data_IF_250342697399
#
_entry.id   IF_250342697399
#
_cell.length_a   1.000
_cell.length_b   1.000
_cell.length_c   1.000
_cell.angle_alpha   90.00
_cell.angle_beta   90.00
_cell.angle_gamma   90.00
#
_symmetry.space_group_name_H-M   'P 1'
#
loop_
_entity.id
_entity.type
_entity.pdbx_description
1 polymer ?
#
# COMPACT_ATOMS: atom_id res chain seq x y z
N UNK A 1 4.45 51.32 -17.90
CA UNK A 1 4.95 50.53 -18.63
C UNK A 1 5.79 48.96 -17.85
N UNK A 2 6.07 48.94 -16.79
CA UNK A 2 6.52 47.86 -15.96
C UNK A 2 5.24 46.96 -15.66
N UNK A 3 4.26 47.37 -15.16
CA UNK A 3 2.67 46.50 -14.80
C UNK A 3 2.28 45.84 -15.96
N UNK A 4 2.05 46.44 -16.78
CA UNK A 4 1.37 45.70 -17.81
C UNK A 4 2.35 44.69 -18.75
N UNK A 5 3.91 44.84 -18.38
CA UNK A 5 4.91 43.11 -18.91
C UNK A 5 4.90 42.12 -18.13
N UNK A 6 4.31 42.64 -16.66
CA UNK A 6 4.57 41.35 -15.52
C UNK A 6 3.33 41.10 -15.60
N UNK A 7 1.93 41.51 -15.58
CA UNK A 7 0.82 40.94 -16.50
C UNK A 7 1.22 39.94 -17.81
N UNK A 8 1.83 40.38 -18.35
CA UNK A 8 1.56 39.74 -19.85
C UNK A 8 2.70 38.40 -19.16
N UNK A 9 3.28 38.41 -18.41
CA UNK A 9 4.18 36.94 -17.68
C UNK A 9 3.71 36.29 -17.01
N UNK A 10 2.66 36.78 -16.58
CA UNK A 10 1.87 36.10 -15.70
C UNK A 10 1.03 34.99 -16.35
N UNK A 11 0.47 35.90 -17.41
CA UNK A 11 -0.29 35.24 -18.14
C UNK A 11 0.18 34.21 -19.49
N UNK A 12 0.92 34.23 -19.45
CA UNK A 12 2.24 33.16 -20.57
C UNK A 12 2.33 31.64 -19.92
N UNK A 13 2.95 32.44 -18.46
CA UNK A 13 2.92 31.20 -17.47
C UNK A 13 1.83 30.37 -16.91
N UNK A 14 1.16 31.16 -16.66
CA UNK A 14 -0.64 30.23 -16.16
C UNK A 14 -1.20 29.37 -17.63
N UNK A 15 -1.16 30.36 -19.00
CA UNK A 15 -1.18 29.40 -20.10
C UNK A 15 -0.37 28.22 -20.39
N UNK A 16 1.09 28.38 -20.27
CA UNK A 16 1.85 27.45 -20.45
C UNK A 16 1.96 26.10 -19.35
N UNK A 17 1.20 26.40 -17.97
CA UNK A 17 0.70 25.29 -16.84
C UNK A 17 -0.77 24.93 -17.80
N UNK A 18 -1.51 25.64 -17.74
CA UNK A 18 -2.98 25.12 -18.30
C UNK A 18 -2.68 24.06 -19.67
N UNK A 19 -1.49 24.16 -20.51
CA UNK A 19 -1.15 23.47 -21.58
C UNK A 19 -0.51 22.68 -21.46
N UNK A 20 0.16 22.64 -20.64
CA UNK A 20 0.47 21.17 -20.13
C UNK A 20 -0.28 20.22 -18.99
N UNK A 21 -1.37 20.52 -18.42
CA UNK A 21 -2.46 20.14 -17.85
C UNK A 21 -3.62 19.50 -18.96
N UNK A 22 -3.66 20.00 -20.02
CA UNK A 22 -4.55 19.45 -21.19
C UNK A 22 -3.61 18.11 -22.06
N UNK A 23 -2.26 17.91 -22.03
CA UNK A 23 -1.70 16.56 -22.83
C UNK A 23 -1.94 15.53 -21.70
N UNK A 24 -3.18 14.91 -21.32
CA UNK A 24 -4.11 14.28 -20.78
C UNK A 24 -4.65 13.74 -22.11
N UNK A 25 -4.03 13.19 -23.05
CA UNK A 25 -4.98 11.85 -23.98
C UNK A 25 -5.33 11.08 -23.55
N UNK A 26 -6.96 11.94 -24.22
CA UNK A 26 -7.74 10.51 -24.06
C UNK A 26 -7.74 9.84 -24.95
N UNK A 27 -7.20 8.77 -24.88
CA UNK A 27 -7.46 7.44 -25.32
C UNK A 27 -8.41 6.67 -25.39
N UNK A 28 -9.18 7.01 -26.62
CA UNK A 28 -10.49 6.60 -27.46
C UNK A 28 -10.37 5.04 -27.85
N UNK A 29 -9.61 4.39 -26.93
CA UNK A 29 -9.85 2.99 -27.38
C UNK A 29 -11.27 2.07 -26.66
N UNK A 30 -11.22 0.70 -27.24
CA UNK A 30 -12.44 -0.17 -26.88
C UNK A 30 -12.24 -0.43 -25.08
N UNK A 31 -13.18 -0.14 -24.15
CA UNK A 31 -12.88 -0.51 -22.73
C UNK A 31 -12.94 -1.72 -22.67
N UNK A 32 -12.22 -2.40 -21.99
CA UNK A 32 -12.36 -3.59 -21.29
C UNK A 32 -13.12 -3.48 -20.01
N UNK A 33 -13.88 -4.28 -20.12
CA UNK A 33 -14.83 -4.63 -18.58
C UNK A 33 -13.67 -5.67 -17.78
N UNK A 34 -13.39 -5.63 -16.78
CA UNK A 34 -12.10 -6.39 -15.88
C UNK A 34 -13.31 -6.23 -14.90
N UNK A 35 -13.37 -7.80 -14.17
CA UNK A 35 -14.18 -7.48 -12.97
C UNK A 35 -12.58 -7.92 -11.63
N UNK A 36 -12.19 -7.14 -10.91
CA UNK A 36 -11.17 -7.17 -9.67
C UNK A 36 -12.08 -8.28 -8.52
N UNK A 37 -11.54 -8.98 -8.09
CA UNK A 37 -12.16 -10.28 -6.65
C UNK A 37 -11.10 -9.91 -5.56
N UNK A 38 -11.40 -9.46 -4.97
CA UNK A 38 -10.70 -9.41 -3.82
C UNK A 38 -11.10 -10.40 -2.26
N UNK A 39 -10.25 -10.94 -1.88
CA UNK A 39 -10.68 -11.61 -0.32
C UNK A 39 -11.09 -10.91 0.71
N UNK A 40 -10.74 -9.87 0.95
CA UNK A 40 -10.59 -9.01 2.17
C UNK A 40 -11.81 -7.94 2.23
N UNK A 41 -12.45 -7.38 3.09
CA UNK A 41 -13.15 -5.98 3.41
C UNK A 41 -12.72 -5.07 2.54
N UNK A 42 -13.65 -4.03 1.59
CA UNK A 42 -13.27 -2.96 1.32
C UNK A 42 -12.48 -1.73 2.03
N UNK A 43 -12.44 -1.75 3.20
CA UNK A 43 -11.65 -0.87 4.05
C UNK A 43 -10.31 -1.81 4.09
N UNK A 44 -10.22 -2.44 3.63
CA UNK A 44 -8.78 -3.23 3.81
C UNK A 44 -7.29 -2.56 3.36
N UNK A 45 -6.05 -2.11 4.45
CA UNK A 45 -5.64 -1.47 4.37
C UNK A 45 -4.68 -0.73 2.83
N UNK A 46 -4.81 -2.44 2.46
CA UNK A 46 -3.49 -2.41 1.18
C UNK A 46 -4.77 -2.04 -0.15
N UNK A 47 -5.70 -2.42 -0.14
CA UNK A 47 -6.73 -2.21 -1.01
C UNK A 47 -7.09 -1.32 -2.02
N UNK A 48 -6.97 0.04 -1.56
CA UNK A 48 -6.75 1.06 -1.96
C UNK A 48 -5.87 1.33 -2.97
N UNK A 49 -4.00 1.00 -2.58
CA UNK A 49 -3.29 1.16 -3.39
C UNK A 49 -3.16 0.00 -4.51
N UNK A 50 -4.09 -1.53 -4.25
CA UNK A 50 -3.79 -2.43 -4.96
C UNK A 50 -4.92 -1.79 -6.07
N UNK A 51 -5.88 -1.50 -5.99
CA UNK A 51 -6.84 -0.84 -7.12
C UNK A 51 -6.46 0.12 -7.26
N UNK A 52 -5.68 0.86 -7.23
CA UNK A 52 -4.90 2.11 -8.08
C UNK A 52 -3.84 1.95 -9.05
N UNK A 53 -3.07 0.95 -8.49
CA UNK A 53 -1.89 -0.32 -9.26
C UNK A 53 -2.27 -1.13 -10.12
N UNK A 54 -3.06 -1.89 -9.96
CA UNK A 54 -3.72 -2.29 -10.96
C UNK A 54 -4.48 -1.65 -12.24
N UNK A 55 -5.00 -0.55 -11.74
CA UNK A 55 -5.30 0.36 -13.04
C UNK A 55 -4.41 1.29 -13.69
N UNK A 56 -3.65 1.51 -13.11
CA UNK A 56 -2.19 2.27 -13.29
C UNK A 56 -1.38 1.36 -14.37
N UNK A 57 -0.92 0.37 -14.05
CA UNK A 57 -0.43 -0.73 -14.43
C UNK A 57 -1.17 -1.79 -15.86
N UNK A 58 -2.53 -1.41 -16.12
CA UNK A 58 -2.98 -1.56 -17.49
C UNK A 58 -2.86 -0.95 -18.42
N UNK A 59 -2.92 0.42 -18.06
CA UNK A 59 -3.16 1.32 -18.48
C UNK A 59 -1.96 1.72 -19.21
N UNK A 60 -0.78 1.76 -18.23
CA UNK A 60 0.86 1.50 -19.03
C UNK A 60 0.70 0.63 -20.26
N UNK A 61 0.10 -0.43 -19.40
CA UNK A 61 0.26 -1.78 -21.17
C UNK A 61 -0.51 -1.33 -22.16
N UNK A 62 -1.74 -0.26 -22.39
CA UNK A 62 -2.53 0.27 -23.32
C UNK A 62 -3.90 -0.59 -23.23
N UNK A 63 -4.20 -0.73 -22.02
CA UNK A 63 -5.02 -1.28 -21.71
C UNK A 63 -5.97 -0.31 -21.15
N UNK A 64 -7.76 0.12 -21.62
CA UNK A 64 -8.36 0.91 -21.28
C UNK A 64 -9.50 0.05 -20.34
N UNK A 65 -8.86 0.33 -18.67
CA UNK A 65 -10.25 -1.05 -18.65
C UNK A 65 -11.37 0.24 -17.62
N UNK A 66 -12.56 -0.66 -17.51
CA UNK A 66 -13.63 -0.51 -16.69
C UNK A 66 -13.78 -1.88 -15.92
N UNK A 67 -13.04 -1.48 -14.59
CA UNK A 67 -13.13 -2.08 -13.56
C UNK A 67 -14.52 -2.44 -12.71
N UNK A 68 -14.86 -3.24 -12.16
CA UNK A 68 -15.86 -3.62 -11.13
C UNK A 68 -15.04 -3.92 -10.23
N UNK A 69 -14.92 -3.83 -8.89
CA UNK A 69 -14.58 -4.46 -7.63
C UNK A 69 -15.74 -5.32 -7.28
N UNK A 70 -15.09 -6.56 -6.42
CA UNK A 70 -15.80 -7.61 -5.70
C UNK A 70 -15.21 -7.74 -4.76
N UNK A 71 -15.47 -7.48 -3.53
CA UNK A 71 -15.15 -7.94 -2.04
C UNK A 71 -15.63 -8.99 -1.18
N UNK A 72 -14.55 -10.17 -1.23
CA UNK A 72 -15.42 -11.20 -0.90
C UNK A 72 -15.94 -11.20 0.68
N UNK A 73 -15.04 -10.26 1.72
CA UNK A 73 -15.30 -10.43 3.31
C UNK A 73 -14.96 -11.93 3.39
N UNK A 74 -13.77 -11.51 3.26
CA UNK A 74 -13.58 -13.66 3.77
C UNK A 74 -13.69 -13.71 5.72
N UNK A 75 -13.35 -12.39 5.63
CA UNK A 75 -13.46 -12.34 7.50
C UNK A 75 -14.78 -11.86 8.00
N UNK A 76 -15.55 -11.85 7.27
CA UNK A 76 -16.81 -12.04 8.18
C UNK A 76 -17.81 -12.94 7.61
N UNK A 77 -17.80 -13.80 6.69
CA UNK A 77 -18.64 -15.19 6.14
C UNK A 77 -17.64 -16.59 5.91
N UNK A 78 -18.24 -17.78 6.17
CA UNK A 78 -17.74 -18.77 6.11
C UNK A 78 -17.97 -19.56 4.53
N UNK A 79 -17.50 -20.57 4.35
CA UNK A 79 -17.03 -20.52 2.87
C UNK A 79 -18.61 -20.86 1.96
N UNK A 80 -19.21 -21.64 2.98
CA UNK A 80 -21.10 -21.70 1.93
C UNK A 80 -21.41 -20.61 1.67
N UNK A 81 -21.22 -18.97 3.01
CA UNK A 81 -21.57 -18.11 2.18
C UNK A 81 -20.97 -17.52 1.09
N UNK A 82 -19.45 -17.46 1.62
CA UNK A 82 -18.70 -16.61 0.52
C UNK A 82 -19.25 -17.34 -1.04
N UNK A 83 -19.27 -18.10 -1.02
CA UNK A 83 -19.49 -19.51 -2.39
C UNK A 83 -20.96 -18.78 -3.07
N UNK A 84 -21.59 -19.08 -1.94
CA UNK A 84 -23.44 -18.07 -2.36
C UNK A 84 -23.22 -16.47 -2.66
N UNK A 85 -22.06 -16.03 -2.23
CA UNK A 85 -22.50 -14.60 -2.42
C UNK A 85 -21.59 -14.29 -3.39
N UNK A 86 -20.32 -14.79 -3.63
CA UNK A 86 -19.69 -14.95 -4.76
C UNK A 86 -20.56 -15.47 -6.22
N UNK A 87 -21.39 -16.44 -5.84
CA UNK A 87 -22.26 -16.66 -7.42
C UNK A 87 -23.53 -15.75 -7.45
N UNK A 88 -24.50 -15.12 -6.43
CA UNK A 88 -25.45 -14.33 -6.73
C UNK A 88 -24.68 -12.76 -7.07
N UNK A 89 -23.26 -12.53 -6.65
CA UNK A 89 -22.57 -11.32 -7.24
C UNK A 89 -22.48 -11.46 -8.65
N UNK A 90 -21.54 -12.65 -9.09
CA UNK A 90 -21.78 -12.92 -10.66
C UNK A 90 -22.91 -13.28 -11.19
N UNK A 91 -24.39 -13.26 -10.60
CA UNK A 91 -25.06 -13.57 -11.40
C UNK A 91 -25.64 -12.20 -12.00
N UNK A 92 -25.58 -11.12 -11.10
CA UNK A 92 -25.87 -9.78 -10.36
C UNK A 92 -25.37 -9.09 -11.75
N UNK A 93 -24.03 -9.44 -11.89
CA UNK A 93 -23.25 -8.61 -13.23
C UNK A 93 -23.13 -9.33 -14.51
N UNK A 94 -23.93 -10.36 -15.10
CA UNK A 94 -23.71 -11.68 -15.87
C UNK A 94 -24.22 -10.67 -17.38
N UNK A 95 -25.30 -9.60 -17.20
CA UNK A 95 -25.61 -8.68 -18.46
C UNK A 95 -24.16 -7.79 -18.45
N UNK A 96 -23.74 -7.37 -17.78
CA UNK A 96 -22.22 -6.85 -18.08
C UNK A 96 -21.15 -7.48 -18.60
N UNK A 97 -20.93 -8.97 -18.00
CA UNK A 97 -20.02 -9.77 -18.46
C UNK A 97 -18.77 -9.24 -18.77
N UNK A 98 -17.90 -9.43 -17.96
CA UNK A 98 -16.38 -8.97 -17.59
C UNK A 98 -15.52 -9.72 -18.61
N UNK A 99 -14.68 -9.17 -19.02
CA UNK A 99 -13.59 -9.78 -20.58
C UNK A 99 -12.55 -10.57 -19.47
N UNK A 100 -12.59 -10.13 -18.83
CA UNK A 100 -11.42 -10.66 -18.02
C UNK A 100 -12.09 -10.41 -16.47
N UNK A 101 -11.51 -11.65 -15.60
CA UNK A 101 -11.25 -11.99 -13.97
C UNK A 101 -10.33 -11.63 -13.53
N UNK A 102 -9.82 -10.62 -12.58
CA UNK A 102 -8.59 -10.68 -11.65
C UNK A 102 -9.03 -11.04 -10.43
N UNK A 103 -8.42 -12.07 -9.74
CA UNK A 103 -8.44 -12.63 -8.79
C UNK A 103 -7.56 -12.28 -8.02
N UNK A 104 -7.51 -11.88 -6.22
CA UNK A 104 -6.31 -11.70 -5.49
C UNK A 104 -6.41 -12.91 -4.43
N UNK A 105 -5.05 -13.35 -3.98
CA UNK A 105 -4.94 -14.26 -3.22
C UNK A 105 -5.90 -15.57 -2.54
N UNK A 106 -5.57 -16.77 -1.80
CA UNK A 106 -6.48 -17.55 -1.87
C UNK A 106 -7.29 -17.96 -1.76
N UNK A 107 -7.72 -17.05 -0.74
CA UNK A 107 -9.46 -17.40 -0.83
C UNK A 107 -10.33 -16.89 -1.27
N UNK A 108 -10.39 -16.10 -1.95
CA UNK A 108 -10.98 -15.48 -3.29
C UNK A 108 -10.85 -16.13 -4.51
N UNK A 109 -9.65 -16.46 -4.97
CA UNK A 109 -9.28 -17.38 -5.98
C UNK A 109 -10.21 -18.69 -6.01
N UNK A 110 -10.08 -19.61 -4.62
CA UNK A 110 -10.53 -20.88 -4.42
C UNK A 110 -12.42 -20.99 -4.27
N UNK A 111 -12.85 -19.75 -3.56
CA UNK A 111 -14.29 -19.25 -3.48
C UNK A 111 -14.77 -19.14 -4.89
N UNK A 112 -14.39 -18.43 -5.74
CA UNK A 112 -14.38 -18.09 -7.22
C UNK A 112 -14.45 -19.39 -8.09
N UNK A 113 -13.39 -20.32 -8.06
CA UNK A 113 -13.61 -21.73 -8.40
C UNK A 113 -14.55 -22.01 -8.14
N UNK A 114 -15.32 -22.38 -6.71
CA UNK A 114 -16.11 -23.00 -5.79
C UNK A 114 -17.30 -23.05 -5.89
N UNK A 115 -17.44 -21.64 -6.41
CA UNK A 115 -19.06 -21.16 -6.61
C UNK A 115 -19.43 -21.48 -7.78
N UNK A 116 -19.22 -22.44 -8.30
CA UNK A 116 -19.44 -23.20 -10.04
C UNK A 116 -20.38 -22.16 -10.72
N UNK A 117 -20.27 -20.97 -10.72
CA UNK A 117 -20.89 -20.00 -12.09
C UNK A 117 -20.64 -20.41 -13.15
N UNK A 118 -21.31 -20.15 -14.16
CA UNK A 118 -21.04 -20.58 -15.44
C UNK A 118 -20.00 -19.74 -16.09
N UNK A 119 -20.24 -18.38 -15.61
CA UNK A 119 -18.92 -17.11 -16.23
C UNK A 119 -17.49 -17.88 -15.71
N UNK A 120 -17.16 -18.72 -14.93
CA UNK A 120 -16.06 -18.74 -14.32
C UNK A 120 -15.30 -19.57 -15.55
N UNK A 121 -16.49 -20.24 -16.48
CA UNK A 121 -15.77 -21.36 -17.96
C UNK A 121 -15.42 -20.85 -18.93
N UNK A 122 -16.13 -19.55 -18.62
CA UNK A 122 -16.12 -18.77 -20.24
C UNK A 122 -15.55 -17.22 -20.25
N UNK A 123 -15.19 -17.39 -18.84
CA UNK A 123 -14.31 -15.98 -18.87
C UNK A 123 -12.84 -16.03 -18.20
N UNK A 124 -11.68 -15.48 -19.37
CA UNK A 124 -10.55 -15.45 -18.31
C UNK A 124 -10.14 -15.16 -17.04
N UNK A 125 -9.33 -15.73 -16.67
CA UNK A 125 -9.28 -15.49 -14.98
C UNK A 125 -7.59 -15.36 -15.14
N UNK A 126 -7.22 -14.86 -14.32
CA UNK A 126 -5.86 -14.61 -13.52
C UNK A 126 -5.57 -14.02 -12.22
N UNK A 127 -5.10 -15.41 -11.76
CA UNK A 127 -5.01 -14.99 -10.50
C UNK A 127 -3.75 -14.91 -9.85
N UNK A 128 -3.42 -13.67 -8.84
CA UNK A 128 -2.08 -13.05 -8.33
C UNK A 128 -2.33 -13.44 -6.54
N UNK A 129 -0.90 -13.44 -6.02
CA UNK A 129 -0.72 -13.46 -4.45
C UNK A 129 -1.14 -14.41 -3.73
N UNK A 130 -1.47 -15.96 -4.82
CA UNK A 130 -1.49 -16.75 -4.31
C UNK A 130 -0.80 -17.94 -3.45
N UNK A 131 -1.07 -17.95 -2.25
CA UNK A 131 0.25 -18.73 -2.08
C UNK A 131 0.51 -20.13 -1.60
N UNK A 132 -0.58 -20.41 -1.52
CA UNK A 132 -0.71 -22.39 -1.27
C UNK A 132 -1.56 -23.15 -2.95
N UNK A 133 -1.27 -23.12 -3.59
CA UNK A 133 -2.18 -23.35 -5.01
C UNK A 133 -2.61 -24.82 -4.50
N UNK A 134 -4.08 -24.70 -4.46
CA UNK A 134 -4.57 -26.17 -4.91
C UNK A 134 -4.59 -26.33 -6.25
N UNK A 135 -3.84 -27.32 -6.80
CA UNK A 135 -3.64 -27.54 -7.84
C UNK A 135 -4.69 -28.58 -9.00
N UNK A 136 -5.31 -29.12 -7.52
CA UNK A 136 -6.43 -30.55 -8.46
C UNK A 136 -7.89 -29.29 -8.82
N UNK A 137 -8.02 -28.17 -7.92
CA UNK A 137 -8.94 -27.37 -8.55
C UNK A 137 -8.69 -26.57 -9.17
N UNK A 138 -7.84 -25.79 -9.73
CA UNK A 138 -6.91 -25.16 -10.76
C UNK A 138 -7.42 -26.07 -12.06
N UNK A 139 -6.85 -27.53 -12.16
CA UNK A 139 -6.86 -27.90 -12.98
C UNK A 139 -8.49 -28.49 -13.75
N UNK A 140 -9.05 -27.94 -13.18
CA UNK A 140 -10.77 -27.94 -13.69
C UNK A 140 -10.99 -27.68 -14.80
N UNK A 141 -10.24 -25.83 -14.69
CA UNK A 141 -10.54 -24.60 -15.58
C UNK A 141 -9.30 -24.37 -16.75
N UNK A 142 -9.64 -24.83 -17.91
CA UNK A 142 -8.56 -24.56 -18.66
C UNK A 142 -8.44 -23.04 -18.98
N UNK A 143 -9.36 -21.92 -18.73
CA UNK A 143 -8.96 -20.75 -18.54
C UNK A 143 -8.22 -19.92 -17.76
N UNK A 144 -7.95 -20.85 -16.40
CA UNK A 144 -7.36 -20.42 -15.68
C UNK A 144 -5.98 -20.01 -15.65
N UNK A 145 -5.12 -19.19 -15.14
CA UNK A 145 -3.87 -18.97 -15.03
C UNK A 145 -3.29 -17.54 -14.07
N UNK A 146 -2.57 -17.96 -13.59
CA UNK A 146 -2.24 -17.17 -12.48
C UNK A 146 -0.47 -17.11 -12.17
N UNK A 147 -0.10 -16.33 -10.97
CA UNK A 147 1.25 -16.27 -10.11
C UNK A 147 1.02 -16.99 -8.79
N UNK A 148 2.15 -17.70 -8.41
CA UNK A 148 2.07 -18.46 -7.12
C UNK A 148 2.97 -17.70 -6.37
N UNK A 149 2.92 -17.42 -5.56
CA UNK A 149 3.77 -16.67 -4.41
C UNK A 149 4.20 -17.40 -3.22
N UNK A 150 4.99 -18.43 -3.20
CA UNK A 150 5.84 -19.23 -2.97
C UNK A 150 6.66 -19.27 -1.52
N UNK A 151 6.10 -19.11 -0.45
CA UNK A 151 7.41 -19.01 0.64
C UNK A 151 8.85 -19.33 0.55
N UNK A 152 9.54 -18.20 0.86
CA UNK A 152 10.90 -18.74 0.62
C UNK A 152 11.13 -18.51 2.19
N UNK A 153 11.56 -20.31 2.68
CA UNK A 153 11.45 -19.94 4.65
C UNK A 153 12.97 -19.64 4.57
N UNK A 154 14.15 -20.26 3.87
CA UNK A 154 15.19 -20.48 4.14
C UNK A 154 16.00 -19.48 3.57
N UNK A 155 15.59 -19.01 2.46
CA UNK A 155 16.36 -17.76 2.50
C UNK A 155 15.66 -16.47 3.64
N UNK A 156 14.80 -16.40 3.68
CA UNK A 156 14.35 -15.41 5.01
C UNK A 156 14.88 -16.20 6.13
N UNK A 157 15.62 -16.82 6.87
CA UNK A 157 15.97 -17.35 8.05
C UNK A 157 17.21 -17.21 8.37
N UNK A 158 18.47 -17.10 6.85
CA UNK A 158 19.45 -16.39 6.49
C UNK A 158 19.81 -15.32 6.34
N UNK A 159 18.19 -14.82 6.03
CA UNK A 159 18.43 -12.92 6.07
C UNK A 159 18.29 -12.90 7.67
N UNK A 160 17.47 -13.26 7.85
CA UNK A 160 17.38 -12.77 9.85
C UNK A 160 18.82 -12.93 10.56
N UNK A 161 19.36 -13.94 10.19
CA UNK A 161 20.61 -14.12 10.89
C UNK A 161 22.13 -13.37 10.39
N UNK A 162 21.86 -12.94 9.33
CA UNK A 162 22.37 -11.72 8.53
C UNK A 162 22.44 -10.45 9.19
N UNK A 163 20.82 -9.96 9.25
CA UNK A 163 20.58 -8.95 9.66
C UNK A 163 20.93 -8.79 11.47
N UNK A 164 20.65 -9.57 12.19
CA UNK A 164 20.14 -9.83 13.40
C UNK A 164 21.72 -10.37 14.27
N UNK A 165 22.42 -11.06 13.35
CA UNK A 165 23.42 -12.31 13.79
C UNK A 165 22.76 -13.43 14.46
N UNK A 166 23.10 -15.07 14.85
CA UNK A 166 22.42 -15.89 15.11
C UNK A 166 21.60 -15.76 16.09
N UNK A 167 20.41 -16.10 16.12
CA UNK A 167 19.15 -15.86 17.05
C UNK A 167 18.30 -17.02 16.97
N UNK A 168 17.45 -17.55 18.07
CA UNK A 168 16.37 -17.85 18.06
C UNK A 168 15.36 -17.61 17.49
N UNK A 169 14.75 -18.00 16.10
CA UNK A 169 13.53 -17.95 15.16
C UNK A 169 11.85 -18.02 16.12
N UNK A 170 11.25 -17.34 16.10
CA UNK A 170 9.99 -18.18 16.95
C UNK A 170 9.31 -17.34 15.68
N UNK A 171 8.38 -18.57 15.55
CA UNK A 171 7.26 -18.92 14.35
C UNK A 171 5.57 -19.46 15.41
N UNK A 172 5.08 -18.25 14.66
CA UNK A 172 3.81 -18.06 15.72
C UNK A 172 3.04 -18.91 14.58
N UNK A 173 2.01 -20.32 15.18
CA UNK A 173 1.40 -20.58 13.95
C UNK A 173 0.20 -21.28 14.57
N UNK A 174 -1.33 -21.20 14.44
CA UNK A 174 -1.76 -22.50 14.37
C UNK A 174 -2.12 -23.32 13.86
N UNK A 175 -3.60 -24.46 14.05
CA UNK A 175 -3.94 -25.62 13.12
C UNK A 175 -5.19 -25.01 12.45
N UNK A 176 -4.96 -23.99 11.98
CA UNK A 176 -5.93 -23.70 10.32
C UNK A 176 -4.93 -24.16 9.08
N UNK A 177 -5.98 -24.61 7.90
CA UNK A 177 -5.03 -25.34 6.68
C UNK A 177 -3.56 -24.44 6.70
N UNK A 178 -3.59 -23.09 5.95
CA UNK A 178 -2.78 -22.46 5.90
C UNK A 178 -1.60 -22.21 6.71
N UNK A 179 -1.82 -22.40 8.21
CA UNK A 179 -0.54 -22.60 8.84
C UNK A 179 -0.15 -24.08 8.56
N UNK A 180 -1.06 -25.36 8.51
CA UNK A 180 -0.01 -26.56 8.42
C UNK A 180 0.43 -26.38 7.66
N UNK A 181 0.06 -25.97 6.12
CA UNK A 181 1.05 -26.29 4.62
C UNK A 181 2.45 -24.80 4.87
N UNK A 182 1.80 -23.98 5.54
CA UNK A 182 3.24 -22.83 6.25
C UNK A 182 4.83 -23.65 6.95
N UNK A 183 3.87 -24.89 7.99
CA UNK A 183 4.63 -25.50 8.95
C UNK A 183 5.11 -26.89 7.99
N UNK A 184 4.51 -27.08 7.00
CA UNK A 184 5.10 -28.61 6.72
C UNK A 184 6.12 -28.10 5.40
N UNK A 185 5.65 -26.84 4.63
CA UNK A 185 6.55 -26.04 3.46
C UNK A 185 7.71 -25.91 4.41
N UNK A 186 7.84 -25.24 5.37
CA UNK A 186 8.97 -24.31 5.96
C UNK A 186 10.11 -26.04 6.43
N UNK A 187 9.18 -27.29 7.23
CA UNK A 187 9.87 -27.77 7.57
C UNK A 187 10.70 -29.26 6.20
N UNK A 188 9.98 -28.91 5.01
CA UNK A 188 10.72 -29.53 4.23
C UNK A 188 11.74 -28.59 3.30
N UNK A 189 11.65 -27.44 3.49
CA UNK A 189 12.70 -26.34 2.70
C UNK A 189 13.97 -26.79 3.44
N UNK A 190 13.80 -26.39 5.04
CA UNK A 190 14.59 -26.56 6.01
C UNK A 190 15.34 -27.80 5.77
N UNK A 191 14.63 -28.70 6.11
CA UNK A 191 15.54 -30.28 5.92
C UNK A 191 16.44 -30.41 4.57
N UNK A 192 15.73 -29.75 3.65
CA UNK A 192 16.49 -30.16 2.48
C UNK A 192 17.66 -28.72 2.56
N UNK A 193 18.05 -28.08 3.13
CA UNK A 193 19.13 -26.60 3.85
C UNK A 193 19.54 -27.32 5.08
N UNK A 194 19.90 -28.23 5.28
CA UNK A 194 20.28 -28.44 6.90
C UNK A 194 20.33 -27.59 7.58
N UNK A 195 18.35 -27.23 7.83
CA UNK A 195 18.28 -26.05 8.65
C UNK A 195 17.36 -27.10 10.05
N UNK A 196 17.99 -26.74 11.48
CA UNK A 196 17.75 -27.31 12.19
C UNK A 196 16.30 -26.71 12.85
N UNK A 197 15.03 -27.19 12.31
CA UNK A 197 14.08 -26.65 13.06
C UNK A 197 13.69 -27.62 14.17
N UNK A 198 14.06 -27.16 15.57
CA UNK A 198 13.43 -27.70 16.41
C UNK A 198 13.41 -26.60 17.61
N UNK A 199 13.54 -26.89 19.07
CA UNK A 199 13.20 -25.92 20.47
C UNK A 199 14.70 -25.15 20.42
N UNK A 200 15.63 -25.17 19.86
CA UNK A 200 16.79 -24.35 20.11
C UNK A 200 16.95 -23.50 19.29
N UNK A 201 16.28 -23.52 17.90
CA UNK A 201 16.24 -22.57 16.57
C UNK A 201 15.17 -21.94 15.93
N UNK A 202 14.37 -22.89 15.69
CA UNK A 202 13.07 -22.39 15.18
C UNK A 202 11.90 -23.04 16.04
N UNK A 203 11.86 -22.09 16.79
CA UNK A 203 10.42 -22.52 18.06
C UNK A 203 9.25 -22.16 17.38
N UNK A 204 8.48 -23.73 17.53
CA UNK A 204 6.82 -23.26 17.26
C UNK A 204 6.28 -22.90 18.12
N UNK A 205 5.62 -21.96 18.21
CA UNK A 205 4.75 -21.56 18.96
C UNK A 205 2.87 -21.82 18.63
N UNK A 206 2.13 -22.99 19.01
CA UNK A 206 0.95 -23.04 19.05
C UNK A 206 0.14 -22.14 19.08
N UNK A 207 -0.65 -21.43 18.55
CA UNK A 207 -1.68 -20.68 19.44
C UNK A 207 -3.01 -20.85 18.79
N UNK A 208 -3.22 -21.29 20.08
CA UNK A 208 -4.93 -21.40 20.01
C UNK A 208 -5.89 -20.19 20.95
N UNK A 209 -7.10 -20.09 20.24
CA UNK A 209 -7.64 -18.80 20.55
C UNK A 209 -7.50 -17.82 22.29
N UNK A 210 -7.33 -19.20 23.15
CA UNK A 210 -7.48 -19.29 24.30
C UNK A 210 -6.35 -18.57 24.52
N UNK A 211 -5.31 -18.71 24.20
CA UNK A 211 -3.42 -18.86 24.78
C UNK A 211 -3.27 -17.22 23.77
N UNK A 212 -4.10 -16.71 22.67
CA UNK A 212 -3.39 -15.35 22.40
C UNK A 212 -3.38 -14.29 22.66
N UNK A 213 -4.16 -13.97 23.78
CA UNK A 213 -3.94 -12.62 24.48
C UNK A 213 -2.52 -12.58 25.18
N UNK A 214 -2.41 -14.06 25.78
CA UNK A 214 -0.87 -14.06 26.99
C UNK A 214 0.14 -14.13 25.33
N UNK A 215 -0.19 -14.46 24.15
CA UNK A 215 1.19 -14.39 23.21
C UNK A 215 1.27 -12.69 22.61
N UNK A 216 -0.13 -11.78 22.59
CA UNK A 216 0.37 -10.86 22.52
C UNK A 216 0.99 -10.33 23.19
N UNK A 217 0.88 -10.62 24.65
CA UNK A 217 1.17 -9.75 25.83
C UNK A 217 3.08 -9.83 26.06
N UNK A 218 3.07 -11.06 25.57
CA UNK A 218 4.30 -11.64 25.91
C UNK A 218 5.42 -10.70 24.47
N UNK A 219 4.48 -10.29 23.62
CA UNK A 219 5.25 -9.93 22.45
C UNK A 219 5.26 -8.32 22.00
N UNK A 220 4.14 -7.81 23.12
CA UNK A 220 4.26 -6.34 23.01
C UNK A 220 5.23 -5.35 22.85
N UNK A 221 5.34 -4.21 22.31
CA UNK A 221 6.30 -3.55 21.85
C UNK A 221 6.47 -2.35 23.18
N UNK A 222 7.92 -2.14 23.27
CA UNK A 222 8.55 -1.39 24.48
C UNK A 222 7.50 0.04 24.65
N UNK A 223 7.25 0.52 23.71
CA UNK A 223 6.62 1.96 23.55
C UNK A 223 4.72 1.88 23.84
N UNK A 224 4.48 0.42 23.35
CA UNK A 224 2.86 0.28 24.15
C UNK A 224 2.40 0.67 25.70
N UNK A 225 2.03 1.85 25.77
CA UNK A 225 1.13 2.33 27.07
C UNK A 225 0.87 1.88 27.85
N UNK A 226 0.26 0.42 27.24
CA UNK A 226 -0.27 -0.34 28.07
C UNK A 226 0.16 -1.97 28.58
N UNK A 227 0.55 -1.61 29.59
CA UNK A 227 0.43 -3.04 30.41
C UNK A 227 2.12 -3.41 30.62
N UNK A 228 2.82 -3.96 32.22
CA UNK A 228 4.24 -4.67 32.58
C UNK A 228 4.01 -5.76 31.59
N UNK A 229 4.70 -5.46 30.30
CA UNK A 229 5.13 -6.58 29.34
C UNK A 229 6.63 -7.24 30.59
N UNK A 230 6.53 -8.34 30.88
CA UNK A 230 7.40 -9.43 31.29
C UNK A 230 8.81 -9.56 30.14
N UNK A 231 9.74 -9.13 30.24
CA UNK A 231 10.52 -9.12 29.35
C UNK A 231 10.84 -10.63 29.35
N UNK A 232 10.82 -11.41 28.10
CA UNK A 232 11.57 -12.60 27.87
C UNK A 232 12.47 -12.45 27.97
N UNK A 233 13.23 -12.86 29.10
CA UNK A 233 15.27 -12.49 29.15
C UNK A 233 15.73 -13.17 28.03
N UNK A 234 16.25 -12.18 27.59
CA UNK A 234 18.38 -12.79 27.52
C UNK A 234 18.76 -13.03 25.45
N UNK A 235 17.66 -13.20 24.75
CA UNK A 235 18.22 -13.42 23.53
C UNK A 235 17.57 -12.54 22.31
N UNK A 236 18.25 -12.24 21.52
CA UNK A 236 17.82 -11.64 20.22
C UNK A 236 17.29 -12.62 19.22
N UNK A 237 15.65 -12.10 19.88
CA UNK A 237 14.49 -13.09 18.96
C UNK A 237 13.63 -11.86 18.08
N UNK A 238 14.11 -13.18 16.75
CA UNK A 238 13.06 -12.71 15.86
C UNK A 238 11.83 -13.41 15.09
N UNK A 239 10.82 -12.54 15.59
CA UNK A 239 9.54 -13.94 14.83
C UNK A 239 9.91 -13.54 13.45
N UNK A 240 9.29 -14.66 12.73
CA UNK A 240 8.55 -14.61 11.70
C UNK A 240 7.36 -14.49 11.45
N UNK A 241 6.74 -13.88 11.20
CA UNK A 241 5.53 -13.41 11.36
C UNK A 241 4.36 -14.21 10.12
N UNK A 242 4.23 -15.09 10.78
CA UNK A 242 3.02 -15.49 9.92
C UNK A 242 1.36 -15.33 9.72
N UNK A 243 0.66 -14.99 9.30
CA UNK A 243 -1.22 -14.25 9.19
C UNK A 243 -1.84 -15.76 9.92
N UNK A 244 -1.95 -15.85 10.83
CA UNK A 244 -2.13 -16.86 11.81
C UNK A 244 -3.95 -16.96 11.18
N UNK A 245 -4.42 -17.40 10.67
CA UNK A 245 -6.09 -17.17 10.82
C UNK A 245 -6.62 -16.14 9.57
N UNK A 246 -6.12 -15.45 9.05
CA UNK A 246 -6.69 -14.74 8.13
C UNK A 246 -7.40 -15.40 6.66
N UNK A 247 -6.48 -16.72 6.28
CA UNK A 247 -6.60 -17.40 5.34
C UNK A 247 -7.47 -19.11 5.70
N UNK A 248 -8.11 -18.77 7.15
CA UNK A 248 -8.56 -19.93 7.61
C UNK A 248 -9.82 -20.23 6.96
N UNK A 249 -10.08 -21.62 5.97
CA UNK A 249 -10.81 -22.21 6.16
C UNK A 249 -12.04 -22.49 7.52
N UNK A 250 -12.91 -21.34 7.54
CA UNK A 250 -14.43 -21.08 7.73
C UNK A 250 -14.91 -21.21 9.13
N UNK A 251 -14.77 -22.47 9.79
CA UNK A 251 -15.33 -22.78 11.21
C UNK A 251 -14.73 -22.44 12.38
N UNK A 252 -13.16 -22.15 12.02
CA UNK A 252 -13.11 -21.20 13.01
C UNK A 252 -13.17 -19.59 13.03
N UNK A 253 -13.16 -19.40 11.60
CA UNK A 253 -13.60 -17.58 11.46
C UNK A 253 -15.18 -17.02 12.01
N UNK A 254 -15.99 -17.77 12.10
CA UNK A 254 -17.19 -17.24 12.80
C UNK A 254 -16.44 -16.95 14.47
N UNK A 255 -15.79 -18.02 15.03
CA UNK A 255 -15.51 -17.68 16.61
C UNK A 255 -14.83 -16.37 16.87
N UNK A 256 -13.63 -16.85 15.32
CA UNK A 256 -12.49 -15.56 16.01
C UNK A 256 -12.92 -14.16 15.81
N UNK A 257 -14.30 -13.53 15.22
CA UNK A 257 -14.34 -12.62 14.92
C UNK A 257 -13.79 -11.22 15.22
N UNK A 258 -13.92 -11.78 16.58
CA UNK A 258 -13.68 -10.64 18.01
C UNK A 258 -12.29 -10.96 17.98
N UNK A 259 -11.29 -11.96 17.79
CA UNK A 259 -9.98 -12.38 18.24
C UNK A 259 -9.00 -11.70 17.21
N UNK A 260 -9.96 -12.27 15.74
CA UNK A 260 -9.46 -12.19 14.55
C UNK A 260 -7.99 -10.84 14.49
N UNK A 261 -8.28 -9.34 14.99
CA UNK A 261 -7.49 -8.50 15.12
C UNK A 261 -6.92 -8.64 15.95
N UNK A 262 -7.00 -9.25 16.96
CA UNK A 262 -5.90 -9.55 18.28
C UNK A 262 -4.89 -10.41 17.41
N UNK A 263 -5.05 -10.90 16.44
CA UNK A 263 -4.04 -11.87 16.14
C UNK A 263 -2.70 -11.57 15.55
N UNK A 264 -2.89 -10.28 14.82
CA UNK A 264 -1.91 -9.46 14.61
C UNK A 264 -0.47 -9.03 15.37
N UNK A 265 -0.02 -10.15 15.24
CA UNK A 265 1.23 -10.23 16.79
C UNK A 265 2.31 -9.14 16.59
N UNK A 266 2.81 -8.81 15.28
CA UNK A 266 3.68 -8.41 14.41
C UNK A 266 3.57 -6.65 14.94
N UNK A 267 2.21 -6.15 15.16
CA UNK A 267 1.90 -4.93 15.54
C UNK A 267 2.48 -4.55 17.12
N UNK A 268 2.20 -5.66 17.80
CA UNK A 268 2.53 -5.19 19.09
C UNK A 268 3.76 -5.80 19.82
N UNK A 269 4.61 -6.87 18.63
CA UNK A 269 5.53 -7.58 18.98
C UNK A 269 6.77 -6.66 20.03
N UNK A 270 7.34 -7.24 21.27
CA UNK A 270 8.50 -6.88 21.55
C UNK A 270 9.54 -6.74 20.50
N UNK A 271 9.87 -7.48 19.23
CA UNK A 271 11.01 -7.93 19.01
C UNK A 271 11.01 -7.94 17.62
N UNK A 272 12.00 -7.81 16.96
CA UNK A 272 11.37 -7.60 15.09
C UNK A 272 11.09 -8.71 14.70
N UNK A 273 9.69 -8.37 13.87
CA UNK A 273 9.18 -9.29 13.44
C UNK A 273 9.13 -9.34 11.41
N UNK A 274 9.64 -9.95 10.72
CA UNK A 274 9.75 -10.62 9.66
C UNK A 274 8.90 -11.16 8.92
N UNK A 275 8.72 -11.45 7.76
CA UNK A 275 7.52 -12.08 7.07
C UNK A 275 8.31 -12.95 5.59
N UNK A 276 7.90 -13.66 5.33
CA UNK A 276 8.20 -14.80 3.77
C UNK A 276 6.98 -14.70 2.68
N UNK A 277 6.30 -14.02 3.24
CA UNK A 277 5.33 -13.82 2.01
C UNK A 277 4.65 -12.05 2.26
N UNK A 278 4.07 -11.68 1.25
CA UNK A 278 3.00 -10.14 1.63
C UNK A 278 1.97 -9.89 2.55
N UNK A 279 2.88 -9.87 3.41
CA UNK A 279 1.67 -9.49 4.70
C UNK A 279 1.46 -8.08 5.34
N UNK A 280 1.06 -7.10 4.30
CA UNK A 280 0.55 -5.51 4.49
C UNK A 280 1.76 -5.47 4.62
N UNK A 281 3.25 -5.63 3.94
CA UNK A 281 3.91 -5.20 4.72
C UNK A 281 4.30 -3.36 4.42
N UNK A 282 4.82 -2.71 5.59
CA UNK A 282 4.91 -1.33 4.89
C UNK A 282 3.71 -0.40 5.76
N UNK A 283 2.45 -1.08 5.59
CA UNK A 283 1.06 -0.84 6.31
C UNK A 283 1.58 -0.72 8.31
N UNK A 284 0.26 -1.53 8.47
CA UNK A 284 0.03 -1.55 9.83
C UNK A 284 0.65 -2.74 10.70
N UNK A 285 0.97 -3.40 10.12
CA UNK A 285 1.48 -5.06 10.47
C UNK A 285 3.15 -4.95 11.22
N UNK A 286 3.57 -3.78 10.75
CA UNK A 286 4.81 -3.19 12.14
C UNK A 286 5.85 -4.57 11.44
N UNK A 287 5.80 -5.01 10.43
CA UNK A 287 6.57 -5.63 10.04
C UNK A 287 8.10 -5.09 9.39
N UNK A 288 9.70 -5.79 9.52
CA UNK A 288 10.44 -5.33 9.33
C UNK A 288 10.93 -5.21 7.84
N UNK A 289 10.70 -6.67 7.30
CA UNK A 289 10.57 -7.01 5.97
C UNK A 289 11.02 -8.83 5.30
N UNK A 290 11.28 -8.63 4.28
CA UNK A 290 11.55 -9.93 4.08
C UNK A 290 11.80 -10.49 2.35
N UNK A 291 12.27 -11.81 2.04
CA UNK A 291 12.86 -11.79 0.47
C UNK A 291 11.08 -12.52 0.29
N UNK A 292 10.56 -11.78 -0.63
CA UNK A 292 8.50 -11.53 -0.83
C UNK A 292 8.84 -11.83 -2.05
N UNK A 293 7.52 -11.68 -2.97
CA UNK A 293 6.73 -11.40 -3.88
C UNK A 293 6.20 -9.80 -3.04
N UNK A 294 6.50 -8.78 -3.50
CA UNK A 294 5.66 -7.23 -3.09
C UNK A 294 4.40 -7.32 -4.06
N UNK A 295 3.65 -6.90 -3.29
CA UNK A 295 2.35 -5.93 -3.94
C UNK A 295 2.28 -5.65 -5.19
N UNK A 296 3.35 -5.01 -5.50
CA UNK A 296 3.57 -3.99 -6.85
C UNK A 296 4.05 -5.10 -7.96
N UNK A 297 5.21 -6.42 -7.62
CA UNK A 297 5.01 -7.37 -8.60
C UNK A 297 4.20 -8.63 -8.95
N UNK A 298 3.10 -8.52 -7.55
CA UNK A 298 1.66 -9.64 -7.56
C UNK A 298 1.29 -8.72 -9.03
N UNK A 299 1.07 -7.61 -8.41
CA UNK A 299 0.13 -7.17 -9.62
C UNK A 299 0.53 -6.85 -11.12
N UNK A 300 1.85 -5.98 -10.69
CA UNK A 300 2.31 -6.43 -12.30
C UNK A 300 2.41 -7.35 -12.96
N UNK A 301 2.72 -8.76 -12.26
CA UNK A 301 3.24 -9.72 -13.52
C UNK A 301 1.28 -10.32 -13.71
N UNK A 302 0.25 -10.55 -12.77
CA UNK A 302 -0.92 -10.29 -12.79
C UNK A 302 -1.36 -9.77 -14.14
N UNK A 303 -1.42 -8.25 -14.02
CA UNK A 303 -1.83 -7.36 -15.09
C UNK A 303 -0.95 -7.53 -16.43
N UNK A 304 0.56 -8.10 -16.43
CA UNK A 304 0.82 -8.24 -17.55
C UNK A 304 0.22 -9.39 -18.43
N UNK A 305 -0.05 -10.12 -17.51
CA UNK A 305 -0.80 -11.19 -18.23
C UNK A 305 -2.69 -11.19 -18.62
N UNK A 306 -2.71 -10.76 -17.33
CA UNK A 306 -3.83 -9.73 -18.36
C UNK A 306 -4.15 -9.01 -19.35
N UNK A 307 -3.19 -8.68 -20.32
CA UNK A 307 -2.72 -7.51 -21.53
C UNK A 307 -2.73 -8.22 -22.14
N UNK A 308 -2.15 -8.84 -22.19
CA UNK A 308 -2.03 -10.17 -23.31
C UNK A 308 -3.13 -10.85 -23.89
N UNK A 309 -3.64 -11.56 -22.90
CA UNK A 309 -4.82 -12.15 -22.96
C UNK A 309 -5.84 -11.34 -23.42
N UNK A 310 -6.09 -9.78 -23.15
CA UNK A 310 -6.79 -8.58 -23.57
C UNK A 310 -6.55 -8.59 -25.11
N UNK A 311 -5.78 -8.59 -25.09
CA UNK A 311 -4.99 -8.25 -26.60
C UNK A 311 -5.05 -9.10 -27.73
N UNK A 312 -5.90 -11.02 -27.04
CA UNK A 312 -6.01 -11.94 -28.16
C UNK A 312 -5.02 -13.03 -28.25
N UNK A 313 -4.38 -12.87 -26.64
CA UNK A 313 -3.43 -14.32 -26.25
C UNK A 313 -4.25 -15.14 -25.78
N UNK A 314 -4.60 -16.31 -26.47
CA UNK A 314 -5.18 -17.31 -26.03
C UNK A 314 -4.97 -17.70 -24.17
N UNK A 315 -6.46 -17.54 -23.19
CA UNK A 315 -5.78 -18.26 -21.93
C UNK A 315 -5.23 -19.57 -21.50
N UNK A 316 -5.65 -20.10 -22.39
CA UNK A 316 -4.58 -21.79 -22.53
C UNK A 316 -3.77 -21.92 -22.71
N UNK A 317 -2.87 -20.46 -23.96
CA UNK A 317 -1.45 -20.60 -23.64
C UNK A 317 -0.69 -20.31 -22.57
N UNK A 318 -0.71 -20.05 -21.25
CA UNK A 318 -0.13 -19.79 -20.66
C UNK A 318 -0.30 -20.95 -19.18
N UNK A 319 1.32 -20.91 -18.65
CA UNK A 319 1.04 -22.07 -17.64
C UNK A 319 -0.16 -21.76 -16.55
N UNK A 320 -0.55 -22.86 -16.11
CA UNK A 320 -1.71 -22.62 -15.30
C UNK A 320 -1.27 -21.95 -13.59
N UNK A 321 0.11 -22.71 -13.41
CA UNK A 321 0.49 -21.84 -12.44
C UNK A 321 1.97 -21.74 -12.67
N UNK A 322 2.57 -20.24 -12.20
CA UNK A 322 3.62 -19.47 -13.02
C UNK A 322 3.86 -19.20 -11.23
N UNK A 323 5.47 -19.55 -10.73
CA UNK A 323 6.17 -18.84 -9.62
C UNK A 323 6.45 -17.56 -9.84
N UNK A 324 5.83 -16.49 -8.66
CA UNK A 324 6.36 -15.22 -8.48
C UNK A 324 7.93 -14.75 -8.77
N UNK A 325 7.84 -13.43 -9.03
CA UNK A 325 9.32 -13.13 -8.95
C UNK A 325 9.32 -12.63 -7.10
N UNK A 326 10.48 -12.53 -6.31
CA UNK A 326 11.14 -12.06 -5.34
C UNK A 326 11.96 -11.18 -5.13
N UNK A 327 11.73 -10.57 -4.25
CA UNK A 327 12.43 -8.84 -4.42
C UNK A 327 12.80 -9.39 -2.29
N UNK A 328 13.95 -8.61 -2.08
CA UNK A 328 13.79 -7.91 -0.46
C UNK A 328 13.80 -6.89 -0.14
N UNK A 329 12.50 -6.91 0.44
CA UNK A 329 11.73 -6.11 0.38
C UNK A 329 11.55 -5.74 2.13
N UNK A 330 11.82 -4.29 2.71
CA UNK A 330 11.53 -3.53 4.12
C UNK A 330 11.01 -2.15 4.01
N UNK A 331 10.12 -2.53 5.39
CA UNK A 331 10.07 -1.09 5.98
C UNK A 331 11.15 -0.12 6.59
N UNK A 332 11.35 1.02 5.85
CA UNK A 332 12.68 1.77 6.64
C UNK A 332 12.19 2.31 8.23
N UNK A 333 10.84 2.29 8.19
CA UNK A 333 10.72 2.42 10.21
C UNK A 333 10.91 1.43 10.49
N UNK A 334 10.54 0.23 10.25
CA UNK A 334 10.96 -0.98 10.87
C UNK A 334 12.59 -0.54 10.76
N UNK A 335 12.86 -0.97 9.86
CA UNK A 335 14.74 -1.15 10.39
C UNK A 335 14.93 -0.01 11.02
N UNK A 336 14.80 1.30 11.23
CA UNK A 336 15.11 2.42 11.87
C UNK A 336 14.42 1.81 13.57
N UNK A 337 13.41 1.83 13.76
CA UNK A 337 13.32 1.35 14.91
C UNK A 337 13.64 0.12 15.74
N UNK A 338 13.96 -0.90 14.95
CA UNK A 338 14.88 -1.93 15.53
C UNK A 338 16.38 -1.60 15.52
N UNK A 339 17.08 -0.86 15.18
CA UNK A 339 18.10 -0.05 14.99
C UNK A 339 19.00 -0.78 14.23
N UNK A 340 18.63 -1.39 13.12
CA UNK A 340 19.22 -2.70 11.86
C UNK A 340 20.25 -1.88 11.10
N UNK A 341 20.98 -2.34 11.36
CA UNK A 341 22.15 -1.84 9.86
C UNK A 341 22.11 -1.71 8.69
N UNK A 342 21.70 -0.46 8.21
CA UNK A 342 21.30 -0.66 6.38
C UNK A 342 22.07 -0.85 5.69
N UNK A 343 23.40 -1.15 6.30
CA UNK A 343 24.40 -1.29 5.58
C UNK A 343 24.61 -2.75 5.33
N UNK A 344 23.82 -4.14 6.32
CA UNK A 344 23.55 -5.17 6.02
C UNK A 344 22.30 -5.47 5.33
N UNK A 345 21.46 -4.86 4.59
CA UNK A 345 20.74 -5.16 3.94
C UNK A 345 21.18 -5.12 2.56
N UNK A 346 20.42 -6.09 1.58
CA UNK A 346 21.10 -6.46 0.53
C UNK A 346 20.69 -5.27 -0.86
N UNK A 347 21.66 -4.88 -1.39
CA UNK A 347 21.96 -3.92 -2.25
C UNK A 347 20.70 -3.42 -3.38
N UNK A 348 20.03 -4.79 -3.62
CA UNK A 348 18.98 -4.55 -4.29
C UNK A 348 17.14 -4.27 -3.50
N UNK A 349 17.65 -3.98 -2.36
CA UNK A 349 16.19 -4.35 -1.64
C UNK A 349 15.62 -3.09 -2.07
N UNK A 350 14.43 -2.93 -1.75
CA UNK A 350 13.18 -2.45 -1.53
C UNK A 350 12.90 -1.70 -0.34
N UNK A 351 12.93 -0.44 -0.20
CA UNK A 351 12.87 -0.05 1.28
C UNK A 351 11.35 0.78 0.82
N UNK A 352 10.32 0.65 1.69
CA UNK A 352 9.18 0.79 1.49
C UNK A 352 9.42 2.04 2.61
N UNK A 353 7.87 2.76 2.77
CA UNK A 353 8.25 4.11 3.22
C UNK A 353 9.19 4.89 3.27
N UNK A 354 10.47 4.51 2.68
CA UNK A 354 11.43 5.54 2.70
C UNK A 354 11.74 7.17 2.43
N UNK A 355 11.52 8.11 3.50
CA UNK A 355 11.78 9.51 3.09
C UNK A 355 11.87 9.90 1.91
N UNK A 356 11.39 11.24 1.23
CA UNK A 356 11.63 11.87 0.15
C UNK A 356 12.55 12.55 0.33
N UNK A 357 12.96 13.31 1.23
CA UNK A 357 14.21 13.97 1.59
C UNK A 357 15.56 13.15 1.50
N UNK A 358 15.56 11.73 1.72
CA UNK A 358 16.91 10.65 1.62
C UNK A 358 16.61 9.73 0.73
N UNK A 359 15.74 9.55 -0.29
CA UNK A 359 15.43 8.89 -1.29
C UNK A 359 15.97 9.92 -2.44
N UNK A 360 15.75 11.23 -2.51
CA UNK A 360 16.11 12.00 -3.86
C UNK A 360 16.99 13.83 -2.73
N UNK A 361 17.82 13.55 -2.14
CA UNK A 361 18.44 14.60 -1.51
C UNK A 361 18.68 15.73 -2.40
N UNK A 362 18.97 15.62 -3.67
CA UNK A 362 19.10 16.93 -4.19
C UNK A 362 17.78 17.73 -4.79
N UNK A 363 16.90 17.05 -5.27
CA UNK A 363 15.71 17.48 -5.48
C UNK A 363 14.66 18.01 -4.13
N UNK A 364 15.02 17.15 -3.02
CA UNK A 364 14.19 17.97 -2.10
C UNK A 364 14.79 19.16 -1.37
N UNK A 365 16.39 19.70 -1.91
CA UNK A 365 16.78 20.75 -0.97
C UNK A 365 16.43 21.48 -2.76
N UNK A 366 16.72 21.10 -3.49
CA UNK A 366 16.56 21.91 -4.36
C UNK A 366 14.48 22.83 -4.64
N UNK A 367 13.73 21.76 -4.58
CA UNK A 367 12.47 22.07 -4.34
C UNK A 367 12.32 23.04 -3.37
N UNK A 368 13.36 22.75 -2.09
CA UNK A 368 13.26 23.86 -0.55
C UNK A 368 13.26 25.33 -1.14
N UNK A 369 14.62 25.60 -1.94
CA UNK A 369 15.19 26.63 -2.45
C UNK A 369 14.54 27.51 -3.22
N UNK A 370 13.74 26.78 -4.33
CA UNK A 370 12.88 27.30 -5.05
C UNK A 370 11.36 27.83 -4.21
N UNK A 371 10.99 26.83 -3.25
CA UNK A 371 9.81 27.82 -2.76
C UNK A 371 10.15 28.75 -1.80
N UNK A 372 11.12 28.49 -0.77
CA UNK A 372 11.81 29.44 -0.08
C UNK A 372 12.37 31.17 -1.13
N UNK A 373 12.71 30.71 -2.13
CA UNK A 373 12.94 32.21 -3.26
C UNK A 373 11.24 32.52 -4.11
N UNK A 374 10.53 31.70 -3.90
CA UNK A 374 9.24 32.55 -4.29
C UNK A 374 8.55 32.97 -2.95
N UNK A 375 8.70 32.24 -1.77
CA UNK A 375 8.23 32.94 -0.90
C UNK A 375 8.79 34.22 -0.32
N UNK A 376 10.08 34.57 -0.71
CA UNK A 376 10.41 35.82 -0.37
C UNK A 376 10.24 36.41 -0.97
N UNK A 377 10.14 36.69 -2.47
CA UNK A 377 9.90 37.32 -3.75
C UNK A 377 8.26 37.66 -3.17
N UNK A 378 7.36 36.61 -2.55
CA UNK A 378 5.75 37.30 -2.64
C UNK A 378 6.10 38.51 -1.57
N UNK A 379 6.59 37.88 -0.52
CA UNK A 379 6.88 38.75 0.79
C UNK A 379 7.33 40.05 0.44
N UNK A 380 8.17 40.18 0.03
CA UNK A 380 8.99 41.56 -0.93
C UNK A 380 7.89 42.30 -1.58
N UNK A 381 7.17 41.62 -2.21
CA UNK A 381 6.24 42.36 -2.85
C UNK A 381 5.21 43.00 -2.53
N UNK A 382 4.48 42.28 -1.19
CA UNK A 382 3.87 42.85 -0.58
C UNK A 382 4.26 44.09 0.37
N UNK A 383 5.65 44.08 0.76
CA UNK A 383 6.06 44.77 1.72
C UNK A 383 6.62 46.26 0.65
N UNK A 384 6.73 45.99 -0.51
CA UNK A 384 6.89 47.08 -1.25
C UNK A 384 5.13 47.76 -2.10
N UNK A 385 4.27 47.18 -2.12
CA UNK A 385 2.95 47.64 -1.88
C UNK A 385 2.52 48.10 -1.08
N UNK A 386 2.77 47.73 0.40
CA UNK A 386 2.58 48.10 1.62
C UNK A 386 3.29 49.45 1.95
N UNK A 387 4.24 49.68 1.43
CA UNK A 387 5.22 50.98 1.27
C UNK A 387 4.58 51.83 0.32
N UNK A 388 4.71 51.68 -0.54
CA UNK A 388 4.02 52.35 -1.44
C UNK A 388 2.33 52.93 -0.74
N UNK A 389 1.36 51.84 -0.55
CA UNK A 389 0.22 52.70 0.08
C UNK A 389 0.59 53.55 1.12
N UNK A 390 1.11 53.27 2.34
CA UNK A 390 1.13 53.99 3.49
C UNK A 390 2.16 55.44 2.82
N UNK A 391 3.10 55.45 2.34
CA UNK A 391 2.85 56.64 1.55
C UNK A 391 2.27 57.45 0.85
N UNK A 392 2.00 57.20 -0.42
CA UNK A 392 0.46 57.26 -0.87
C UNK A 392 -0.70 58.06 0.35
N UNK A 393 -1.21 56.95 1.43
CA UNK A 393 -1.48 58.16 2.42
C UNK A 393 -1.73 59.50 3.30
N UNK A 394 -0.16 58.83 2.73
CA UNK A 394 0.64 60.00 3.88
C UNK A 394 0.53 61.62 3.21
N UNK A 395 0.67 61.40 1.74
CA UNK A 395 1.05 62.12 0.57
C UNK A 395 -0.37 63.06 0.80
N UNK A 396 -1.77 62.03 0.69
CA UNK A 396 -3.13 62.66 0.58
C UNK A 396 -3.25 63.37 1.84
N UNK A 397 -3.01 62.83 3.58
CA UNK A 397 -2.96 63.24 4.72
C UNK A 397 -2.44 64.72 4.70
N UNK A 398 -1.65 65.35 3.67
CA UNK A 398 -0.75 66.31 3.96
C UNK A 398 -1.09 67.20 2.96
N UNK A 399 -1.39 66.92 1.51
CA UNK A 399 -2.47 67.65 1.40
C UNK A 399 -3.53 68.22 1.60
N UNK A 400 -4.65 67.40 2.42
CA UNK A 400 -5.84 67.55 2.94
C UNK A 400 -5.43 68.30 4.27
N UNK A 401 -4.36 68.58 4.93
CA UNK A 401 -4.32 69.47 5.93
C UNK A 401 -3.85 70.88 5.23
N UNK A 402 -3.00 70.82 4.47
CA UNK A 402 -2.41 72.13 3.20
C UNK A 402 -3.95 73.08 2.63
N UNK A 403 -5.11 71.94 2.47
CA UNK A 403 -6.54 72.55 1.86
C UNK A 403 -7.40 73.40 2.53
N UNK A 404 -7.45 72.59 4.20
CA UNK A 404 -8.32 73.21 5.78
C UNK A 404 -7.28 74.33 6.15
N UNK A 405 -5.95 74.37 5.96
CA UNK A 405 -5.50 75.70 6.41
C UNK A 405 -5.65 76.69 5.51
N UNK A 406 -5.49 76.34 4.33
CA UNK A 406 -5.89 77.38 3.33
C UNK A 406 -7.00 77.76 3.08
N UNK A 407 -8.08 77.06 3.83
CA UNK A 407 -9.52 77.47 3.80
C UNK A 407 -9.68 77.91 5.04
N UNK A 408 -9.19 77.96 6.16
CA UNK A 408 -9.49 78.65 7.54
C UNK A 408 -8.74 80.05 7.11
N UNK A 409 -7.42 80.29 6.26
CA UNK A 409 -6.97 81.35 6.16
C UNK A 409 -8.28 82.65 4.84
N UNK A 410 -8.48 81.43 4.51
CA UNK A 410 -9.72 82.12 3.07
C UNK A 410 -10.85 82.54 4.31
N UNK A 411 -11.05 81.96 5.10
CA UNK A 411 -12.69 82.36 5.80
C UNK A 411 -12.11 83.69 7.19
N UNK A 412 -11.18 83.69 7.62
CA UNK A 412 -10.49 84.60 8.69
C UNK A 412 -10.70 86.10 7.89
N UNK A 413 -10.03 85.83 6.54
CA UNK A 413 -10.10 87.18 5.74
C UNK A 413 -11.56 87.89 5.07
N UNK A 414 -12.08 87.02 4.85
CA UNK A 414 -13.41 87.09 4.44
C UNK A 414 -14.17 87.90 5.92
N UNK A 415 -13.91 87.35 6.69
CA UNK A 415 -14.68 87.48 8.40
C UNK A 415 -13.94 89.21 8.95
N UNK A 416 -12.88 89.28 8.07
CA UNK A 416 -12.11 90.31 8.25
C UNK A 416 -12.53 91.48 7.34
N UNK A 417 -12.91 91.54 6.31
CA UNK A 417 -13.53 92.58 5.05
C UNK A 417 -15.18 92.59 5.43
N UNK A 418 -15.36 91.64 6.27
CA UNK A 418 -17.36 92.15 6.63
C UNK A 418 -17.55 92.84 8.15
N UNK A 419 -16.45 93.29 8.61
CA UNK A 419 -16.24 94.39 9.44
C UNK A 419 -16.13 95.71 9.03
#
# INVERSE_FOLDING_TARGET
>A
MLARSIQKYYIFVLLFLLAILQSSCQQSGNKYRILVVHSYESDYVAYKDCDRLIRESLEKKGINPSIQTFYLNCEQYAAPAEEKRMYLYLDSISTWKPDLILVYEDQATYTLMQCHHPLISTVPIVFGGVNFPNKALLAQYANVSGFWDEPDYVTNIRLIEHLLGKSTIYMLHDSTYIDRHIKATLHEQCAQADIRVDNNRIMYIPVEIATLDRVNQSLKRPDSTTVNVVPVQGDKLSAVSWYMSKHVPYIYYLQAKRDYRVLNTSRFSSKPSFTAINEDLGYTNKLVGGYITSLETQIEEATDRAAEILKGSPSESFPQITKSKKNYVFDFNEVKYWNIDKRLLPKDAILLNFPFKDQYPRLFWSLIIVVSTMCCFVFGSFIIMYTQESKAKRQAQKALLHEKESLAEALEKANESDR
#
